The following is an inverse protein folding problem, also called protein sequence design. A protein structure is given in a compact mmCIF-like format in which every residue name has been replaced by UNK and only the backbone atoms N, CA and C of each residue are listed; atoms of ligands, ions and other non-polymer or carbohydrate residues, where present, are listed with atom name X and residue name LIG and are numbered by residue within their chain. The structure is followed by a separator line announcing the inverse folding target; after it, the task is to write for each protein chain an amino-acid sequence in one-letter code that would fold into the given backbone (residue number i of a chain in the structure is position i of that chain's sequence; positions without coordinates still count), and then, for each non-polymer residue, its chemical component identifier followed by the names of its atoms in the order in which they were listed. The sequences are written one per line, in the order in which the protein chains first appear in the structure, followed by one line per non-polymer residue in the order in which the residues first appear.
data_IF_447536118832
#
_entry.id   IF_447536118832
#
_cell.length_a   1.000
_cell.length_b   1.000
_cell.length_c   1.000
_cell.angle_alpha   90.00
_cell.angle_beta   90.00
_cell.angle_gamma   90.00
#
_symmetry.space_group_name_H-M   'P 1'
#
loop_
_entity.id
_entity.type
_entity.pdbx_description
1 polymer ?
#
# COMPACT_ATOMS: atom_id res chain seq x y z
N UNK A 1 17.04 32.32 2.64
CA UNK A 1 17.00 31.68 1.85
C UNK A 1 15.81 31.42 1.29
N UNK A 2 14.44 32.47 0.62
CA UNK A 2 13.20 32.26 -0.05
C UNK A 2 13.56 32.54 -1.74
N UNK A 3 14.35 32.65 -2.04
CA UNK A 3 14.35 33.48 -3.88
C UNK A 3 14.66 32.22 -4.85
N UNK A 4 16.23 31.41 -4.22
CA UNK A 4 16.68 30.10 -5.03
C UNK A 4 15.38 28.97 -5.12
N UNK A 5 14.73 28.78 -3.56
CA UNK A 5 13.81 27.55 -3.98
C UNK A 5 12.88 27.95 -5.03
N UNK A 6 12.37 29.40 -5.25
CA UNK A 6 11.55 29.63 -6.13
C UNK A 6 12.10 29.07 -7.98
N UNK A 7 13.43 29.54 -7.80
CA UNK A 7 13.85 29.97 -9.08
C UNK A 7 14.08 28.10 -9.18
N UNK A 8 14.06 26.96 -8.68
CA UNK A 8 14.26 25.87 -9.01
C UNK A 8 13.42 25.45 -9.02
N UNK A 9 11.46 25.69 -8.71
CA UNK A 9 10.43 25.15 -8.65
C UNK A 9 10.27 25.64 -10.27
N UNK A 10 10.00 27.42 -10.35
CA UNK A 10 9.55 27.37 -11.72
C UNK A 10 10.28 27.48 -12.53
N UNK A 11 11.97 26.67 -12.44
CA UNK A 11 12.69 26.88 -13.62
C UNK A 11 12.17 25.43 -14.09
N UNK A 12 11.43 24.43 -13.53
CA UNK A 12 10.76 23.17 -13.50
C UNK A 12 9.63 23.32 -13.59
N UNK A 13 8.67 23.86 -13.37
CA UNK A 13 7.41 24.04 -13.59
C UNK A 13 6.65 24.91 -13.97
N UNK A 14 7.76 26.44 -14.26
CA UNK A 14 6.83 27.15 -14.91
C UNK A 14 6.79 27.02 -16.30
N UNK A 15 5.65 28.34 -16.80
CA UNK A 15 4.94 27.90 -17.98
C UNK A 15 6.18 27.90 -19.00
N UNK A 16 7.06 28.78 -19.03
CA UNK A 16 8.52 28.35 -19.98
C UNK A 16 9.27 27.38 -19.99
N UNK A 17 9.10 26.54 -18.98
CA UNK A 17 10.19 25.53 -18.59
C UNK A 17 10.08 24.19 -19.66
N UNK A 18 8.76 24.37 -20.29
CA UNK A 18 8.24 23.54 -21.35
C UNK A 18 9.06 23.60 -22.54
N UNK A 19 9.33 24.60 -22.86
CA UNK A 19 10.04 25.27 -24.08
C UNK A 19 11.45 25.23 -23.78
N UNK A 20 12.22 24.78 -23.23
CA UNK A 20 13.52 24.37 -22.90
C UNK A 20 14.04 22.87 -22.64
N UNK A 21 12.75 21.76 -22.66
CA UNK A 21 12.56 20.88 -22.81
C UNK A 21 13.70 20.26 -23.97
N UNK A 22 15.28 19.78 -23.56
CA UNK A 22 15.60 19.03 -24.69
C UNK A 22 15.12 18.15 -25.51
N UNK A 23 15.60 17.74 -27.27
CA UNK A 23 14.87 16.55 -27.70
C UNK A 23 14.66 15.61 -27.31
N UNK A 24 16.07 15.22 -26.77
CA UNK A 24 16.18 13.70 -26.32
C UNK A 24 15.13 13.59 -24.95
N UNK A 25 14.37 14.45 -24.63
CA UNK A 25 13.47 14.35 -23.34
C UNK A 25 11.89 14.82 -23.62
N UNK A 26 11.78 15.19 -24.65
CA UNK A 26 10.43 15.44 -24.61
C UNK A 26 9.57 14.24 -25.08
N UNK A 27 10.15 13.13 -25.39
CA UNK A 27 9.42 11.64 -25.29
C UNK A 27 8.76 11.19 -23.74
N UNK A 28 9.51 11.87 -23.03
CA UNK A 28 9.18 11.25 -21.86
C UNK A 28 8.13 12.74 -21.08
N UNK A 29 8.52 13.45 -21.01
CA UNK A 29 7.55 14.70 -21.41
C UNK A 29 6.72 14.59 -21.55
N UNK A 30 6.19 14.33 -22.64
CA UNK A 30 4.85 14.00 -23.47
C UNK A 30 4.00 12.81 -22.17
N UNK A 31 4.88 11.94 -21.80
CA UNK A 31 4.68 10.76 -21.14
C UNK A 31 3.83 10.90 -19.88
N UNK A 32 4.62 12.17 -19.32
CA UNK A 32 4.22 12.27 -18.00
C UNK A 32 2.99 13.88 -18.05
N UNK A 33 2.92 14.64 -18.90
CA UNK A 33 1.72 15.40 -19.33
C UNK A 33 0.58 14.46 -19.56
N UNK A 34 0.76 13.10 -19.77
CA UNK A 34 -0.26 12.40 -20.46
C UNK A 34 -0.82 11.76 -19.10
N UNK A 35 0.18 11.77 -18.19
CA UNK A 35 -0.40 11.04 -16.79
C UNK A 35 -1.19 12.00 -15.93
N UNK A 36 -0.70 13.05 -16.07
CA UNK A 36 -1.13 14.08 -15.07
C UNK A 36 -2.48 14.56 -15.42
N UNK A 37 -2.74 14.95 -17.08
CA UNK A 37 -3.93 15.18 -17.56
C UNK A 37 -4.85 13.82 -17.36
N UNK A 38 -4.67 12.36 -17.19
CA UNK A 38 -5.48 11.16 -16.74
C UNK A 38 -5.96 11.17 -15.58
N UNK A 39 -4.60 11.78 -14.19
CA UNK A 39 -4.89 12.35 -13.01
C UNK A 39 -6.28 13.58 -12.75
N UNK A 40 -6.07 14.79 -13.93
CA UNK A 40 -7.48 15.25 -13.33
C UNK A 40 -8.28 14.77 -14.14
N UNK A 41 -8.04 14.33 -15.00
CA UNK A 41 -9.69 13.69 -15.65
C UNK A 41 -10.27 12.91 -14.34
N UNK A 42 -9.78 11.71 -13.55
CA UNK A 42 -10.00 10.99 -12.62
C UNK A 42 -10.54 12.02 -11.60
N UNK A 43 -9.84 12.99 -11.11
CA UNK A 43 -10.06 13.97 -10.26
C UNK A 43 -11.28 14.90 -10.36
N UNK A 44 -11.93 15.00 -11.50
CA UNK A 44 -13.09 15.94 -11.34
C UNK A 44 -14.28 14.63 -11.95
N UNK A 45 -14.05 13.60 -12.27
CA UNK A 45 -14.68 12.41 -11.76
C UNK A 45 -15.28 12.13 -10.31
N UNK A 46 -14.37 12.03 -9.40
CA UNK A 46 -14.53 11.41 -8.13
C UNK A 46 -14.52 12.61 -7.05
N UNK A 47 -14.62 13.99 -7.70
CA UNK A 47 -15.05 15.91 -7.12
C UNK A 47 -16.79 15.53 -6.67
N UNK A 48 -16.48 16.08 -5.40
CA UNK A 48 -18.01 16.17 -5.40
C UNK A 48 -18.49 17.39 -6.16
N UNK A 49 -19.26 17.82 -6.58
CA UNK A 49 -20.16 18.95 -7.07
C UNK A 49 -20.66 20.11 -5.79
N UNK A 50 -20.23 20.93 -5.36
CA UNK A 50 -20.92 21.65 -4.05
C UNK A 50 -22.06 22.18 -4.77
N UNK A 51 -22.03 22.78 -5.60
CA UNK A 51 -23.41 23.16 -6.07
C UNK A 51 -24.60 22.49 -6.65
N UNK A 52 -24.25 21.21 -6.74
CA UNK A 52 -25.04 20.52 -7.36
C UNK A 52 -26.40 20.25 -5.57
N UNK A 53 -25.70 20.39 -4.35
CA UNK A 53 -27.13 20.32 -3.42
C UNK A 53 -26.76 18.62 -3.00
N UNK A 54 -27.47 18.51 -1.86
CA UNK A 54 -26.96 17.39 -0.94
C UNK A 54 -28.68 16.39 -1.73
N UNK A 55 -28.36 16.14 -3.17
CA UNK A 55 -29.51 14.83 -3.51
C UNK A 55 -28.90 13.93 -3.47
N UNK A 56 -29.84 13.20 -2.87
CA UNK A 56 -29.43 11.46 -2.61
C UNK A 56 -29.62 10.52 -3.39
N UNK A 57 -27.66 10.61 -3.84
CA UNK A 57 -27.27 9.34 -4.95
C UNK A 57 -27.57 7.93 -4.29
N UNK A 58 -28.77 7.32 -4.33
CA UNK A 58 -28.56 5.83 -4.29
C UNK A 58 -27.86 5.18 -5.08
N UNK A 59 -27.26 4.77 -4.22
CA UNK A 59 -26.10 3.79 -5.06
C UNK A 59 -24.83 3.73 -5.34
N UNK A 60 -24.18 5.88 -4.64
CA UNK A 60 -22.81 5.69 -5.03
C UNK A 60 -21.95 5.30 -4.31
N UNK A 61 -22.55 4.73 -3.35
CA UNK A 61 -22.14 4.71 -1.68
C UNK A 61 -21.44 3.32 -1.62
N UNK A 62 -21.75 2.49 -2.01
CA UNK A 62 -21.64 0.87 -1.56
C UNK A 62 -19.67 0.57 -2.04
N UNK A 63 -18.97 1.37 -2.72
CA UNK A 63 -17.74 1.37 -2.91
C UNK A 63 -16.87 2.64 -2.72
N UNK A 64 -17.33 3.55 -1.61
CA UNK A 64 -16.21 4.40 -1.15
C UNK A 64 -15.37 3.80 -0.54
N UNK A 65 -14.94 2.87 -0.01
CA UNK A 65 -13.80 2.07 0.54
C UNK A 65 -12.49 1.93 0.20
N UNK A 66 -12.25 2.71 -1.61
CA UNK A 66 -11.39 3.01 -2.33
C UNK A 66 -11.43 4.13 -3.17
N UNK A 67 -12.18 5.57 -2.65
CA UNK A 67 -12.16 6.87 -3.28
C UNK A 67 -10.42 7.12 -3.18
N UNK A 68 -9.46 6.61 -3.68
CA UNK A 68 -7.94 7.16 -3.46
C UNK A 68 -8.44 8.64 -3.48
N UNK A 69 -8.02 9.63 -2.30
CA UNK A 69 -7.50 11.51 -2.43
C UNK A 69 -5.98 11.40 -3.14
N UNK A 70 -5.10 10.53 -3.03
CA UNK A 70 -3.86 10.70 -3.72
C UNK A 70 -4.12 9.07 -4.41
N UNK A 71 -3.68 10.11 -6.15
CA UNK A 71 -3.81 9.27 -7.41
C UNK A 71 -2.16 8.72 -7.16
N UNK A 72 -1.92 8.12 -6.61
CA UNK A 72 -0.13 6.32 -6.52
C UNK A 72 -0.85 5.57 -6.25
N UNK A 73 0.20 4.72 -6.13
CA UNK A 73 -0.40 3.18 -5.84
C UNK A 73 -0.80 2.96 -4.69
N UNK A 74 -1.74 2.11 -5.15
CA UNK A 74 -2.70 1.32 -4.20
C UNK A 74 -1.96 0.60 -3.12
N UNK A 75 -2.20 1.07 -1.85
CA UNK A 75 -1.53 0.13 -1.13
C UNK A 75 -2.18 -0.37 0.47
N UNK A 76 -1.90 -1.55 0.60
CA UNK A 76 -2.44 -2.40 1.72
C UNK A 76 -2.25 -2.31 2.91
N UNK A 77 -2.93 -2.62 3.92
CA UNK A 77 -2.29 -3.07 5.00
C UNK A 77 -1.88 -4.88 5.39
N UNK A 78 -0.50 -4.44 5.58
CA UNK A 78 -0.32 -6.39 5.92
C UNK A 78 0.20 -6.22 7.54
N UNK A 79 -0.61 -7.29 8.03
CA UNK A 79 -0.16 -7.63 9.93
C UNK A 79 0.69 -8.54 9.79
N UNK A 80 2.36 -8.59 10.26
CA UNK A 80 3.18 -9.08 10.12
C UNK A 80 2.94 -10.47 11.60
N UNK A 81 2.61 -11.43 11.09
CA UNK A 81 2.68 -12.09 12.45
C UNK A 81 3.72 -13.11 12.36
N UNK A 82 4.55 -13.21 14.22
CA UNK A 82 5.65 -13.96 14.30
C UNK A 82 4.98 -15.34 14.74
N UNK A 83 5.21 -16.66 13.82
CA UNK A 83 5.24 -17.72 14.08
C UNK A 83 6.23 -18.28 15.07
N UNK A 84 5.58 -18.53 16.54
CA UNK A 84 6.17 -19.72 17.55
C UNK A 84 5.46 -20.51 17.74
N UNK A 85 6.28 -21.44 17.29
CA UNK A 85 5.96 -23.04 17.01
C UNK A 85 4.73 -22.90 15.94
N UNK A 86 3.74 -23.37 16.84
CA UNK A 86 1.82 -23.30 16.43
C UNK A 86 1.10 -22.12 16.90
N UNK A 87 1.47 -21.16 17.27
CA UNK A 87 1.18 -20.34 18.08
C UNK A 87 1.56 -19.06 16.69
N UNK A 88 0.67 -17.90 16.50
CA UNK A 88 0.90 -16.69 15.48
C UNK A 88 0.50 -15.42 16.92
N UNK A 89 1.71 -14.97 17.40
CA UNK A 89 2.06 -13.51 17.90
C UNK A 89 2.28 -12.12 17.53
N UNK A 90 1.84 -11.23 17.84
CA UNK A 90 2.39 -9.96 16.96
C UNK A 90 4.02 -9.76 17.78
N UNK A 91 4.96 -9.09 16.98
CA UNK A 91 5.91 -8.46 16.95
C UNK A 91 6.25 -7.82 18.61
N UNK A 92 5.46 -6.78 19.06
CA UNK A 92 5.45 -6.19 20.47
C UNK A 92 4.42 -6.59 21.09
N UNK A 93 4.85 -7.34 22.30
CA UNK A 93 3.88 -7.97 23.39
C UNK A 93 3.28 -6.97 24.29
N UNK A 94 4.02 -5.87 24.21
CA UNK A 94 3.62 -4.93 25.59
C UNK A 94 1.98 -3.77 24.53
N UNK A 95 1.20 -4.44 25.47
CA UNK A 95 0.13 -2.96 25.31
C UNK A 95 -1.37 -3.57 24.28
N UNK A 96 -2.49 -2.74 24.58
CA UNK A 96 -3.47 -2.81 23.70
C UNK A 96 -3.48 -2.88 21.93
N UNK A 97 -2.60 -2.06 21.61
CA UNK A 97 -2.53 -2.21 20.38
C UNK A 97 -0.92 -2.94 19.63
N UNK A 98 -0.98 -4.16 20.52
CA UNK A 98 0.34 -4.82 19.91
C UNK A 98 0.31 -5.41 18.47
N UNK A 99 -1.29 -5.68 18.26
CA UNK A 99 -0.99 -5.72 16.65
C UNK A 99 -1.48 -4.91 15.86
N UNK A 100 -2.16 -3.72 15.87
CA UNK A 100 -1.44 -1.96 15.27
C UNK A 100 -0.03 -1.82 14.97
N UNK A 101 0.94 -2.40 16.07
CA UNK A 101 2.38 -2.04 15.62
C UNK A 101 3.28 -3.24 14.95
N UNK A 102 2.53 -4.17 14.51
CA UNK A 102 2.93 -5.45 13.50
C UNK A 102 1.91 -5.10 12.40
N UNK A 103 1.81 -4.16 11.78
CA UNK A 103 1.34 -3.80 10.63
C UNK A 103 2.02 -2.64 10.05
N UNK A 104 1.98 -2.78 8.75
CA UNK A 104 2.74 -2.67 7.40
C UNK A 104 2.47 -1.73 6.26
N UNK A 105 2.38 -0.48 6.13
CA UNK A 105 2.15 -0.40 4.55
C UNK A 105 2.40 -1.29 3.21
N UNK A 106 1.97 -1.69 2.18
CA UNK A 106 2.77 -2.51 1.54
C UNK A 106 1.98 -1.68 0.15
N UNK A 107 2.55 -1.76 -1.08
CA UNK A 107 2.04 -1.48 -2.15
C UNK A 107 1.64 -2.47 -2.84
N UNK A 108 0.16 -2.51 -3.31
CA UNK A 108 -0.83 -3.84 -3.65
C UNK A 108 -0.23 -4.36 -4.69
N UNK A 109 0.65 -3.92 -5.67
CA UNK A 109 1.36 -4.50 -6.55
C UNK A 109 2.49 -5.57 -6.39
N UNK A 110 2.89 -5.14 -5.02
CA UNK A 110 3.59 -6.51 -4.63
C UNK A 110 3.22 -7.31 -3.42
N UNK A 111 1.84 -7.08 -2.77
CA UNK A 111 1.33 -7.56 -2.29
C UNK A 111 -0.36 -7.95 -1.94
N UNK A 112 -1.16 -8.46 -2.82
CA UNK A 112 -2.80 -8.11 -2.72
C UNK A 112 -3.73 -8.55 -1.86
N UNK A 113 -3.36 -10.40 -1.72
CA UNK A 113 -3.60 -11.60 -0.69
C UNK A 113 -2.75 -12.29 0.00
N UNK A 114 -3.16 -12.69 1.11
CA UNK A 114 -2.63 -13.88 2.02
C UNK A 114 -2.29 -15.23 0.66
N UNK A 115 -1.60 -15.59 1.75
CA UNK A 115 -0.51 -16.82 0.43
C UNK A 115 -1.82 -18.00 1.22
N UNK A 116 -2.10 -18.75 0.71
CA UNK A 116 -2.74 -19.98 0.91
C UNK A 116 -2.57 -21.08 1.42
N UNK A 117 -2.40 -21.04 3.09
CA UNK A 117 -2.43 -21.91 4.23
C UNK A 117 -3.45 -22.94 4.22
N UNK A 118 -3.03 -23.98 4.67
CA UNK A 118 -3.83 -25.26 4.96
C UNK A 118 -3.61 -25.60 6.54
N UNK A 119 -4.33 -26.50 6.93
CA UNK A 119 -4.41 -27.09 8.69
C UNK A 119 -4.48 -26.35 9.71
N UNK A 120 -3.00 -26.46 10.07
CA UNK A 120 -2.97 -25.58 11.38
C UNK A 120 -2.61 -24.38 11.54
N UNK A 121 -2.04 -23.87 10.62
CA UNK A 121 -1.88 -22.01 10.09
C UNK A 121 -3.44 -21.35 9.82
N UNK A 122 -4.57 -22.02 9.04
CA UNK A 122 -5.15 -21.44 9.21
C UNK A 122 -5.88 -21.68 10.17
N UNK A 123 -5.93 -22.01 10.90
CA UNK A 123 -6.80 -22.23 12.13
C UNK A 123 -6.46 -21.07 13.44
N UNK A 124 -4.86 -20.81 13.33
CA UNK A 124 -4.29 -19.73 13.77
C UNK A 124 -4.12 -18.38 13.40
N UNK A 125 -4.19 -18.11 11.92
CA UNK A 125 -5.13 -17.23 11.50
C UNK A 125 -6.53 -16.83 12.06
N UNK A 126 -7.32 -17.90 11.54
CA UNK A 126 -8.63 -17.65 12.12
C UNK A 126 -8.60 -17.14 13.92
N UNK A 127 -8.02 -17.47 14.30
CA UNK A 127 -8.35 -17.19 15.85
C UNK A 127 -7.39 -16.19 16.28
N UNK A 128 -6.61 -15.23 15.57
CA UNK A 128 -5.99 -14.06 15.43
C UNK A 128 -6.45 -13.46 15.18
N UNK A 129 -7.18 -13.55 13.63
CA UNK A 129 -8.11 -12.32 12.80
C UNK A 129 -9.09 -11.37 14.09
N UNK A 130 -9.93 -11.73 14.66
CA UNK A 130 -10.49 -10.87 16.01
C UNK A 130 -9.64 -10.06 16.47
N UNK A 131 -8.60 -10.17 16.68
CA UNK A 131 -7.56 -9.56 17.81
C UNK A 131 -7.34 -8.40 16.93
N UNK A 132 -6.88 -8.42 15.57
CA UNK A 132 -6.23 -7.61 15.16
C UNK A 132 -7.32 -6.11 14.86
N UNK A 133 -6.72 -4.79 14.30
CA UNK A 133 -7.41 -3.82 14.74
C UNK A 133 -8.57 -3.80 13.31
N UNK A 134 -9.38 -3.21 13.87
CA UNK A 134 -10.68 -3.84 12.56
C UNK A 134 -11.10 -5.08 12.33
N UNK A 135 -10.66 -5.80 13.44
CA UNK A 135 -11.40 -7.62 13.27
C UNK A 135 -10.54 -7.90 12.57
N UNK A 136 -9.46 -7.66 11.28
CA UNK A 136 -8.55 -7.74 10.51
C UNK A 136 -9.76 -7.67 8.88
N UNK A 137 -10.96 -6.64 8.94
CA UNK A 137 -11.08 -5.89 7.25
C UNK A 137 -10.07 -5.53 7.00
N UNK A 138 -9.71 -5.23 5.59
CA UNK A 138 -9.02 -4.39 5.00
C UNK A 138 -7.66 -4.81 5.07
N UNK A 139 -7.34 -5.63 6.24
CA UNK A 139 -5.51 -5.93 6.50
C UNK A 139 -5.65 -7.75 5.92
N UNK A 140 -4.43 -7.82 5.77
CA UNK A 140 -3.52 -9.14 5.00
C UNK A 140 -2.40 -9.89 6.21
N UNK A 141 -2.98 -10.56 6.96
CA UNK A 141 -1.95 -11.29 8.12
C UNK A 141 -1.01 -12.68 7.50
N UNK A 142 0.32 -12.32 7.65
CA UNK A 142 0.87 -12.85 7.08
C UNK A 142 2.24 -13.08 8.26
N UNK A 143 1.88 -15.13 8.62
CA UNK A 143 2.63 -15.68 9.01
C UNK A 143 4.26 -15.60 8.89
N UNK A 144 4.99 -15.19 9.57
CA UNK A 144 6.44 -15.26 9.71
C UNK A 144 7.10 -16.74 10.19
N UNK A 145 7.74 -17.19 10.13
CA UNK A 145 8.70 -17.86 10.44
C UNK A 145 10.28 -18.31 10.62
N UNK A 146 11.20 -18.04 11.90
CA UNK A 146 12.45 -17.64 11.93
C UNK A 146 13.15 -18.69 11.12
N UNK A 147 14.26 -17.79 10.52
CA UNK A 147 15.12 -18.96 9.64
C UNK A 147 16.21 -18.88 10.30
N UNK A 148 16.92 -19.92 10.21
CA UNK A 148 18.64 -20.06 10.69
C UNK A 148 19.52 -18.90 10.73
N UNK A 149 19.44 -18.03 9.89
CA UNK A 149 19.88 -16.95 9.84
C UNK A 149 19.50 -15.25 10.41
N UNK A 150 18.56 -15.67 11.51
CA UNK A 150 17.75 -14.62 12.23
C UNK A 150 16.70 -13.68 11.40
N UNK A 151 16.19 -14.09 10.27
CA UNK A 151 15.24 -13.25 9.28
C UNK A 151 14.19 -14.45 9.32
N UNK A 152 13.06 -13.38 9.23
CA UNK A 152 11.93 -14.45 9.31
C UNK A 152 11.10 -14.34 8.19
N UNK A 153 10.52 -15.44 7.57
CA UNK A 153 10.12 -15.71 6.16
C UNK A 153 8.76 -16.00 6.43
N UNK A 154 8.11 -15.28 5.26
CA UNK A 154 6.41 -15.50 5.41
C UNK A 154 6.47 -15.58 3.88
N UNK A 155 4.59 -15.91 3.36
CA UNK A 155 4.45 -15.87 1.97
C UNK A 155 3.21 -15.27 1.63
N UNK A 156 2.86 -14.87 0.50
CA UNK A 156 1.92 -13.42 0.12
C UNK A 156 1.81 -14.14 -1.04
N UNK A 157 0.27 -13.13 -1.69
CA UNK A 157 -0.15 -13.34 -3.07
C UNK A 157 0.11 -11.51 -3.59
N UNK A 158 0.49 -11.99 -4.92
CA UNK A 158 0.45 -10.60 -5.25
C UNK A 158 -0.30 -10.32 -6.48
N UNK A 159 -0.67 -9.18 -6.85
CA UNK A 159 -2.23 -8.34 -7.81
C UNK A 159 -2.79 -10.02 -8.60
N UNK A 160 -1.44 -10.98 -8.94
CA UNK A 160 -1.31 -11.85 -10.51
C UNK A 160 -1.74 -13.08 -9.74
N UNK A 161 -1.73 -12.81 -8.11
CA UNK A 161 -2.09 -14.40 -7.33
C UNK A 161 -0.93 -15.46 -7.75
N UNK A 162 0.32 -14.82 -7.99
CA UNK A 162 1.64 -15.29 -7.80
C UNK A 162 1.86 -15.47 -5.88
N UNK A 163 2.56 -16.35 -5.85
CA UNK A 163 2.97 -16.34 -4.69
C UNK A 163 4.28 -15.49 -4.60
N UNK A 164 4.48 -15.32 -3.33
CA UNK A 164 5.55 -14.10 -3.29
C UNK A 164 6.37 -14.13 -1.70
N UNK A 165 7.41 -14.06 -1.62
CA UNK A 165 8.35 -14.24 -0.31
C UNK A 165 8.69 -12.81 0.09
N UNK A 166 7.87 -13.20 1.93
CA UNK A 166 8.13 -12.18 2.60
C UNK A 166 9.18 -12.21 3.20
N UNK A 167 10.32 -11.44 3.45
CA UNK A 167 10.90 -11.53 4.52
C UNK A 167 11.16 -10.34 5.07
N UNK A 168 11.07 -10.81 6.46
CA UNK A 168 11.53 -9.30 7.66
C UNK A 168 13.22 -9.54 8.18
N UNK A 169 13.65 -8.43 8.06
CA UNK A 169 15.02 -8.07 8.75
C UNK A 169 14.63 -7.15 9.79
N UNK A 170 14.74 -7.50 11.12
CA UNK A 170 15.64 -6.32 12.04
C UNK A 170 15.83 -5.04 11.74
N UNK A 171 16.89 -5.30 11.54
CA UNK A 171 17.74 -4.19 10.50
C UNK A 171 17.57 -3.56 9.25
N UNK A 172 17.02 -4.12 8.26
CA UNK A 172 16.73 -3.27 6.79
C UNK A 172 14.91 -3.32 6.43
N UNK A 173 14.64 -3.46 7.46
CA UNK A 173 12.74 -3.80 7.62
C UNK A 173 12.29 -5.07 6.39
N UNK A 174 11.06 -4.80 5.72
CA UNK A 174 10.76 -5.61 5.07
C UNK A 174 11.11 -5.44 3.51
N UNK A 175 11.22 -7.01 3.31
CA UNK A 175 11.34 -7.23 1.78
C UNK A 175 10.57 -8.42 1.17
N UNK A 176 10.63 -7.97 0.15
CA UNK A 176 10.04 -9.17 -0.82
C UNK A 176 10.37 -9.26 -2.38
N UNK A 177 10.33 -10.81 -2.26
CA UNK A 177 11.38 -11.65 -3.46
C UNK A 177 10.07 -11.73 -4.06
N UNK A 178 10.07 -12.61 -5.57
CA UNK A 178 9.02 -13.29 -6.45
C UNK A 178 9.68 -14.86 -6.23
N UNK A 179 8.56 -15.65 -5.80
CA UNK A 179 8.49 -17.40 -5.58
C UNK A 179 8.97 -17.49 -6.67
#
# INVERSE_FOLDING_TARGET
MPDDARLLIEGVFGEEAQASVPEALKVWEIQADGKDRGHAALAQINALRPQAGYVDLHGQWEDESRTPTRLGEASVTVVLARQDGAELRPWNESGEAAWGRSQVSVRESRIAGPAHCSGAEEREIARVKPLLPGRGEGSILIPLKPTADGLWEGRAQDLKEKEVIVTYDPKIGLQIRDG
#
